data_IF_374684315084
#
_entry.id   IF_374684315084
#
_cell.length_a   1.000
_cell.length_b   1.000
_cell.length_c   1.000
_cell.angle_alpha   90.00
_cell.angle_beta   90.00
_cell.angle_gamma   90.00
#
_symmetry.space_group_name_H-M   'P 1'
#
loop_
_entity.id
_entity.type
_entity.pdbx_description
1 polymer ?
#
# COMPACT_ATOMS: atom_id res chain seq x y z
N UNK A 1 -7.63 -16.18 -5.29
CA UNK A 1 -7.52 -15.18 -4.56
C UNK A 1 -9.01 -14.26 -4.62
N UNK A 2 -9.34 -14.24 -5.20
CA UNK A 2 -10.89 -13.06 -4.96
C UNK A 2 -11.73 -13.47 -4.30
N UNK A 3 -12.35 -15.09 -4.14
CA UNK A 3 -12.99 -16.04 -3.60
C UNK A 3 -12.41 -15.61 -1.77
N UNK A 4 -11.08 -15.56 -1.80
CA UNK A 4 -10.92 -15.45 -0.30
C UNK A 4 -11.11 -13.75 0.37
N UNK A 5 -11.23 -12.96 -0.27
CA UNK A 5 -10.85 -11.24 -0.67
C UNK A 5 -12.55 -11.00 -0.57
N UNK A 6 -13.20 -11.62 -0.85
CA UNK A 6 -15.00 -11.61 -0.88
C UNK A 6 -15.52 -12.50 0.39
N UNK A 7 -14.71 -13.51 1.02
CA UNK A 7 -15.04 -14.10 2.26
C UNK A 7 -14.41 -13.43 3.08
N UNK A 8 -13.33 -12.59 3.42
CA UNK A 8 -13.16 -12.01 4.18
C UNK A 8 -13.77 -10.83 4.50
N UNK A 9 -14.37 -9.80 2.91
CA UNK A 9 -14.94 -9.04 3.12
C UNK A 9 -16.19 -9.16 4.05
N UNK A 10 -17.22 -10.02 3.49
CA UNK A 10 -18.29 -10.19 3.67
C UNK A 10 -18.08 -11.08 5.67
N UNK A 11 -17.01 -10.99 6.10
CA UNK A 11 -16.83 -11.72 7.15
C UNK A 11 -16.49 -10.14 8.24
N UNK A 12 -15.74 -9.52 7.57
CA UNK A 12 -15.70 -7.93 8.44
C UNK A 12 -17.01 -7.09 8.54
N UNK A 13 -18.08 -7.74 8.17
CA UNK A 13 -19.44 -6.86 8.76
C UNK A 13 -19.71 -6.25 7.28
N UNK A 14 -18.90 -6.14 6.63
CA UNK A 14 -19.33 -5.00 5.28
C UNK A 14 -20.81 -5.24 4.78
N UNK A 15 -21.22 -3.94 4.27
CA UNK A 15 -22.47 -4.34 3.41
C UNK A 15 -22.66 -5.16 1.91
N UNK A 16 -23.38 -5.65 1.77
CA UNK A 16 -23.08 -6.23 0.05
C UNK A 16 -22.49 -5.06 -0.88
N UNK A 17 -23.00 -4.03 -0.99
CA UNK A 17 -22.81 -3.19 -1.57
C UNK A 17 -21.01 -2.43 -1.62
N UNK A 18 -21.39 -2.46 -0.56
CA UNK A 18 -19.57 -2.05 0.17
C UNK A 18 -18.38 -2.71 -0.27
N UNK A 19 -18.56 -4.36 -0.23
CA UNK A 19 -18.09 -5.06 -0.57
C UNK A 19 -17.79 -5.21 -2.29
N UNK A 20 -18.86 -5.11 -2.79
CA UNK A 20 -18.93 -5.37 -4.27
C UNK A 20 -18.21 -3.84 -4.82
N UNK A 21 -18.03 -2.66 -3.80
CA UNK A 21 -17.17 -1.55 -4.47
C UNK A 21 -15.47 -2.23 -4.47
N UNK A 22 -14.87 -2.36 -3.53
CA UNK A 22 -14.21 -2.84 -2.55
C UNK A 22 -13.29 -4.01 -4.04
N UNK A 23 -14.38 -4.89 -4.42
CA UNK A 23 -14.35 -6.10 -5.17
C UNK A 23 -14.01 -5.15 -6.81
N UNK A 24 -14.96 -4.51 -7.32
CA UNK A 24 -14.55 -3.59 -8.40
C UNK A 24 -13.41 -2.79 -8.91
N UNK A 25 -12.73 -2.42 -7.53
CA UNK A 25 -11.57 -1.84 -7.54
C UNK A 25 -10.90 -2.76 -7.61
N UNK A 26 -10.74 -3.74 -6.53
CA UNK A 26 -9.83 -4.77 -6.87
C UNK A 26 -9.94 -5.31 -8.60
N UNK A 27 -10.51 -5.86 -8.91
CA UNK A 27 -11.07 -6.30 -10.43
C UNK A 27 -10.22 -5.08 -11.20
N UNK A 28 -10.67 -3.69 -11.22
CA UNK A 28 -9.89 -3.00 -11.63
C UNK A 28 -8.27 -3.13 -12.03
N UNK A 29 -7.72 -3.09 -10.61
CA UNK A 29 -6.13 -3.30 -10.54
C UNK A 29 -5.87 -4.56 -11.05
N UNK A 30 -6.53 -5.62 -11.08
CA UNK A 30 -6.29 -6.52 -11.68
C UNK A 30 -5.85 -6.58 -13.53
N UNK A 31 -7.06 -5.74 -13.81
CA UNK A 31 -7.16 -5.41 -15.03
C UNK A 31 -6.46 -4.53 -16.02
N UNK A 32 -5.57 -3.98 -15.07
CA UNK A 32 -4.73 -2.64 -15.29
C UNK A 32 -3.56 -3.57 -15.79
N UNK A 33 -3.01 -4.35 -14.39
CA UNK A 33 -1.86 -4.89 -14.30
C UNK A 33 -1.95 -6.25 -15.24
N UNK A 34 -2.92 -6.72 -15.76
CA UNK A 34 -2.72 -8.23 -16.60
C UNK A 34 -2.14 -7.93 -18.04
N UNK A 35 -1.67 -6.64 -18.67
CA UNK A 35 -1.16 -6.24 -19.34
C UNK A 35 -0.06 -6.02 -19.04
N UNK A 36 1.09 -6.11 -17.91
CA UNK A 36 2.11 -5.97 -17.78
C UNK A 36 2.95 -7.35 -16.87
N UNK A 37 2.13 -7.82 -16.43
CA UNK A 37 2.15 -9.19 -15.41
C UNK A 37 1.89 -10.19 -15.92
N UNK A 38 2.82 -11.28 -16.30
CA UNK A 38 2.08 -12.68 -17.10
C UNK A 38 1.88 -13.39 -15.85
N UNK A 39 2.30 -13.64 -15.22
CA UNK A 39 2.44 -15.09 -14.23
C UNK A 39 1.49 -14.59 -13.25
N UNK A 40 0.50 -15.60 -12.79
CA UNK A 40 -0.60 -15.36 -11.19
C UNK A 40 0.15 -15.54 -9.98
N UNK A 41 1.53 -15.98 -9.70
CA UNK A 41 2.14 -16.19 -9.03
C UNK A 41 2.64 -15.02 -8.86
N UNK A 42 3.37 -13.98 -9.65
CA UNK A 42 4.24 -12.82 -9.02
C UNK A 42 3.87 -12.16 -7.91
N UNK A 43 4.59 -11.77 -7.08
CA UNK A 43 4.01 -10.85 -6.10
C UNK A 43 3.48 -9.72 -6.34
N UNK A 44 3.48 -9.05 -7.55
CA UNK A 44 3.47 -7.69 -8.04
C UNK A 44 1.78 -8.07 -8.14
N UNK A 45 1.40 -9.31 -8.96
CA UNK A 45 0.20 -9.25 -9.42
C UNK A 45 -0.85 -9.63 -8.07
N UNK A 46 -0.45 -10.26 -7.33
CA UNK A 46 -1.06 -10.21 -5.91
C UNK A 46 -1.13 -9.43 -4.98
N UNK A 47 -0.51 -8.54 -5.36
CA UNK A 47 -0.07 -6.83 -4.14
C UNK A 47 -1.55 -6.33 -4.17
N UNK A 48 -2.40 -6.66 -5.00
CA UNK A 48 -4.08 -5.05 -4.44
C UNK A 48 -4.86 -6.21 -3.40
N UNK A 49 -4.56 -7.62 -3.83
CA UNK A 49 -5.77 -8.44 -2.99
C UNK A 49 -4.59 -8.44 -1.44
N UNK A 50 -3.53 -8.47 -1.36
CA UNK A 50 -2.82 -7.92 -0.05
C UNK A 50 -2.87 -7.02 0.66
N UNK A 51 -2.56 -5.89 0.04
CA UNK A 51 -2.43 -4.66 0.32
C UNK A 51 -3.96 -3.90 1.16
N UNK A 52 -5.13 -4.76 0.28
CA UNK A 52 -6.64 -4.46 0.85
C UNK A 52 -6.58 -5.24 1.87
N UNK A 53 -6.43 -6.52 2.14
CA UNK A 53 -6.14 -7.65 3.62
C UNK A 53 -5.55 -6.81 4.66
N UNK A 54 -4.22 -6.33 4.35
CA UNK A 54 -3.13 -5.54 5.68
C UNK A 54 -4.12 -4.43 5.55
N UNK A 55 -4.74 -3.40 5.02
CA UNK A 55 -5.54 -2.40 5.80
C UNK A 55 -6.84 -3.08 6.36
N UNK A 56 -7.34 -3.71 6.33
CA UNK A 56 -8.68 -4.86 6.89
C UNK A 56 -8.22 -5.34 7.89
N UNK A 57 -7.62 -5.92 8.11
CA UNK A 57 -6.65 -6.73 8.99
C UNK A 57 -5.86 -6.27 10.29
N UNK A 58 -5.12 -5.78 9.24
CA UNK A 58 -4.18 -5.02 10.07
C UNK A 58 -4.03 -3.54 10.68
N UNK A 59 -4.83 -3.03 9.50
CA UNK A 59 -5.12 -1.50 9.86
C UNK A 59 -6.44 -1.40 10.40
N UNK A 60 -7.18 -2.56 10.46
CA UNK A 60 -8.62 -2.52 11.31
C UNK A 60 -9.18 -1.54 10.33
N UNK A 61 -9.03 -0.84 9.50
CA UNK A 61 -9.96 0.10 8.55
C UNK A 61 -11.70 -0.76 8.13
N UNK A 62 -12.82 0.09 8.31
CA UNK A 62 -13.74 -0.68 7.68
C UNK A 62 -14.44 0.67 6.89
N UNK A 63 -14.13 1.74 6.60
CA UNK A 63 -14.36 2.68 5.49
C UNK A 63 -14.21 1.87 4.03
N UNK A 64 -15.77 1.88 3.56
CA UNK A 64 -15.56 1.06 2.17
C UNK A 64 -15.11 1.89 1.18
N UNK A 65 -15.25 3.49 1.19
CA UNK A 65 -14.23 4.11 0.02
C UNK A 65 -12.40 3.84 0.68
N UNK A 66 -12.00 4.02 1.56
CA UNK A 66 -10.51 3.55 1.55
C UNK A 66 -10.13 1.89 1.75
N UNK A 67 -10.90 1.15 1.81
CA UNK A 67 -10.91 0.04 1.12
C UNK A 67 -10.84 -0.51 -0.28
N UNK A 68 -11.76 0.45 -0.90
CA UNK A 68 -11.79 0.48 -2.14
C UNK A 68 -10.83 1.06 -2.90
N UNK A 69 -9.96 2.11 -2.10
CA UNK A 69 -9.02 2.40 -3.08
C UNK A 69 -7.79 1.63 -2.76
N UNK A 70 -7.67 0.71 -1.38
CA UNK A 70 -6.16 0.12 -1.46
C UNK A 70 -5.66 -1.00 -2.55
N UNK A 71 -6.87 -1.32 -3.13
CA UNK A 71 -6.06 -1.97 -4.45
C UNK A 71 -5.76 -1.03 -5.72
N UNK A 72 -5.87 -0.37 -5.63
CA UNK A 72 -5.51 1.08 -6.80
C UNK A 72 -4.60 1.96 -5.74
N UNK A 73 -3.70 1.91 -4.86
CA UNK A 73 -2.55 2.40 -4.44
C UNK A 73 -1.50 1.76 -4.56
N UNK A 74 -0.62 2.28 -5.69
CA UNK A 74 0.72 1.50 -6.05
C UNK A 74 2.05 2.58 -5.93
N UNK A 75 2.98 2.36 -5.08
CA UNK A 75 3.56 3.34 -4.42
C UNK A 75 5.00 3.25 -5.38
N UNK A 76 5.10 1.78 -5.28
CA UNK A 76 6.32 0.93 -6.58
C UNK A 76 6.80 1.23 -7.85
N UNK A 77 5.11 1.02 -8.67
CA UNK A 77 5.30 0.64 -9.77
C UNK A 77 3.84 1.33 -10.24
N UNK A 78 3.78 3.02 -10.23
CA UNK A 78 2.77 3.71 -10.17
C UNK A 78 2.50 3.28 -11.94
N UNK A 79 3.33 3.24 -12.80
CA UNK A 79 3.03 2.78 -14.03
C UNK A 79 2.03 1.30 -14.57
N UNK A 80 1.78 0.54 -13.27
CA UNK A 80 1.21 -0.74 -13.24
C UNK A 80 -0.20 0.02 -13.80
N UNK A 81 -0.54 0.81 -12.87
CA UNK A 81 -2.32 1.67 -12.41
C UNK A 81 -2.39 2.78 -13.95
N UNK A 82 -1.44 3.58 -14.10
CA UNK A 82 -1.57 4.53 -15.35
C UNK A 82 -2.51 5.45 -14.37
N UNK A 83 -3.53 5.79 -15.26
CA UNK A 83 -4.05 7.48 -15.13
C UNK A 83 -5.49 6.65 -14.55
N UNK A 84 -5.27 5.68 -13.32
CA UNK A 84 -6.50 5.19 -12.33
C UNK A 84 -7.78 6.41 -12.07
N UNK A 85 -6.82 7.56 -11.34
CA UNK A 85 -7.65 8.21 -11.17
C UNK A 85 -8.91 9.09 -12.08
N UNK A 86 -8.54 8.77 -13.35
CA UNK A 86 -9.43 9.23 -14.19
C UNK A 86 -11.04 8.12 -14.82
N UNK A 87 -10.91 7.05 -13.96
CA UNK A 87 -11.54 5.79 -14.31
C UNK A 87 -12.26 5.40 -12.74
N UNK A 88 -11.73 5.38 -12.20
CA UNK A 88 -11.87 5.22 -10.25
C UNK A 88 -13.58 5.57 -9.99
N UNK A 89 -14.70 5.26 -9.80
CA UNK A 89 -15.67 6.25 -9.46
C UNK A 89 -15.53 7.12 -8.52
N UNK A 90 -16.09 8.14 -8.56
CA UNK A 90 -16.22 9.39 -7.17
C UNK A 90 -15.42 9.13 -5.93
N UNK A 91 -16.18 8.46 -4.59
CA UNK A 91 -15.38 7.63 -3.76
C UNK A 91 -14.45 7.76 -3.40
N UNK A 92 -13.54 6.88 -4.32
CA UNK A 92 -12.48 6.50 -4.40
C UNK A 92 -11.78 7.25 -5.27
N UNK A 93 -12.09 8.09 -6.35
CA UNK A 93 -11.21 9.41 -7.24
C UNK A 93 -10.60 10.41 -5.66
N UNK A 94 -11.67 10.53 -4.83
CA UNK A 94 -11.54 11.80 -3.48
C UNK A 94 -10.50 11.06 -3.01
N UNK A 95 -10.31 9.98 -2.20
CA UNK A 95 -9.10 9.13 -1.72
C UNK A 95 -8.06 9.15 -2.60
N UNK A 96 -8.30 8.91 -3.13
CA UNK A 96 -6.87 8.87 -5.02
C UNK A 96 -6.24 9.74 -4.45
N UNK A 97 -7.32 11.04 -4.84
CA UNK A 97 -6.71 12.58 -4.99
C UNK A 97 -6.37 13.28 -3.74
N UNK A 98 -6.82 13.08 -2.30
CA UNK A 98 -5.96 13.63 -1.06
C UNK A 98 -5.25 12.31 -0.94
N UNK A 99 -4.40 11.50 -1.18
CA UNK A 99 -2.88 11.07 -1.10
C UNK A 99 -1.96 12.12 -1.27
N UNK A 100 -1.37 11.95 0.13
CA UNK A 100 -0.53 12.65 0.19
C UNK A 100 1.02 12.44 -1.09
N UNK A 101 1.15 13.00 -1.90
CA UNK A 101 1.94 13.05 -3.31
C UNK A 101 3.35 12.68 -2.96
N UNK A 102 3.57 11.03 -3.31
CA UNK A 102 4.97 10.73 -2.80
C UNK A 102 5.94 10.93 -3.88
N UNK A 103 6.91 11.78 -3.14
CA UNK A 103 7.67 11.99 -3.95
C UNK A 103 9.03 11.15 -5.11
N UNK A 104 8.53 11.03 -5.88
CA UNK A 104 8.98 10.16 -6.73
C UNK A 104 8.55 8.58 -6.64
N UNK A 105 7.40 8.31 -5.99
CA UNK A 105 7.47 7.17 -5.51
C UNK A 105 8.31 6.68 -4.40
N UNK A 106 7.83 5.35 -3.81
CA UNK A 106 8.75 4.61 -2.95
C UNK A 106 10.26 4.38 -3.70
N UNK A 107 10.43 4.22 -4.95
CA UNK A 107 11.49 3.62 -5.87
C UNK A 107 12.40 4.46 -6.11
N UNK A 108 11.64 6.38 -6.42
CA UNK A 108 12.92 7.20 -7.13
C UNK A 108 13.48 7.55 -6.10
N UNK A 109 14.50 9.32 -6.56
CA UNK A 109 15.02 10.01 -5.83
C UNK A 109 14.07 11.12 -6.11
N UNK A 110 13.59 11.29 -4.62
CA UNK A 110 13.06 13.09 -4.23
C UNK A 110 14.21 13.45 -3.97
N UNK A 111 14.17 14.98 -3.57
CA UNK A 111 15.06 15.99 -2.56
C UNK A 111 15.05 15.92 -0.95
N UNK A 112 15.88 15.72 0.02
CA UNK A 112 15.48 16.19 0.89
C UNK A 112 13.83 16.85 1.77
N UNK A 113 14.01 17.82 1.03
CA UNK A 113 12.72 18.81 1.31
C UNK A 113 11.86 18.28 0.85
N UNK A 114 11.55 17.72 -0.27
CA UNK A 114 10.50 17.04 -0.46
C UNK A 114 9.98 15.72 -0.12
N UNK A 115 10.84 14.90 0.54
CA UNK A 115 10.57 13.64 1.44
C UNK A 115 9.97 14.52 2.81
N UNK A 116 10.79 15.05 3.37
CA UNK A 116 9.98 16.23 4.72
C UNK A 116 9.08 17.22 4.30
N UNK A 117 8.62 17.46 3.11
CA UNK A 117 7.47 17.83 3.16
C UNK A 117 5.99 16.99 2.68
N UNK A 118 6.46 15.70 2.18
CA UNK A 118 5.45 14.50 2.31
C UNK A 118 5.44 14.11 3.44
N UNK A 119 5.88 14.22 4.13
CA UNK A 119 5.99 13.67 5.80
C UNK A 119 5.06 14.44 6.87
N UNK A 120 5.39 15.42 6.64
CA UNK A 120 3.97 16.68 7.08
C UNK A 120 2.95 16.50 6.71
N UNK A 121 2.72 16.29 5.36
CA UNK A 121 1.06 15.77 4.84
C UNK A 121 0.52 14.73 4.96
N UNK A 122 1.37 13.77 5.21
CA UNK A 122 1.06 12.30 5.39
C UNK A 122 1.30 12.36 7.27
N UNK A 123 1.71 12.87 8.16
CA UNK A 123 1.40 13.30 9.55
C UNK A 123 0.25 13.81 10.01
N UNK A 124 0.03 15.18 8.60
CA UNK A 124 -1.56 15.50 9.03
C UNK A 124 -2.69 14.89 8.23
N UNK A 125 -2.67 13.71 7.89
CA UNK A 125 -3.38 13.32 6.80
C UNK A 125 -4.55 12.86 7.79
N UNK A 126 -5.46 12.45 7.48
CA UNK A 126 -6.90 11.55 8.43
C UNK A 126 -6.12 10.01 8.56
N UNK A 127 -6.23 9.19 9.95
CA UNK A 127 -5.68 8.06 10.44
C UNK A 127 -6.13 7.09 9.10
N UNK A 128 -7.23 6.89 8.51
CA UNK A 128 -7.42 6.30 7.79
C UNK A 128 -6.32 6.56 6.17
N UNK A 129 -6.24 7.89 6.01
CA UNK A 129 -4.88 7.67 4.89
C UNK A 129 -3.79 7.51 5.72
N UNK A 130 -3.87 7.44 6.56
CA UNK A 130 -2.39 7.10 6.80
C UNK A 130 -1.84 5.57 7.38
N UNK A 131 -3.06 4.78 7.58
CA UNK A 131 -3.56 3.30 7.92
C UNK A 131 -3.48 2.77 6.09
N UNK A 132 -3.80 3.29 5.32
CA UNK A 132 -3.91 2.91 3.80
C UNK A 132 -2.37 2.96 3.39
N UNK A 133 -1.55 3.89 3.78
CA UNK A 133 -0.49 4.32 3.29
C UNK A 133 0.72 2.89 3.60
N UNK A 134 0.24 3.22 5.64
CA UNK A 134 1.00 2.17 5.93
C UNK A 134 0.68 0.71 5.84
N UNK A 135 -0.53 0.19 5.14
CA UNK A 135 -0.62 -1.43 4.81
C UNK A 135 0.02 -1.64 3.47
N UNK A 136 -0.04 -0.91 2.51
CA UNK A 136 0.55 -0.73 1.20
C UNK A 136 1.82 -0.60 1.37
N UNK A 137 2.73 -0.09 2.48
CA UNK A 137 4.53 0.23 2.87
C UNK A 137 4.34 -1.22 2.96
N UNK A 138 3.49 -1.81 4.29
CA UNK A 138 3.98 -2.90 5.09
C UNK A 138 3.92 -4.27 3.73
N UNK A 139 2.98 -3.95 2.88
CA UNK A 139 2.84 -5.22 1.84
C UNK A 139 4.16 -5.19 1.09
N UNK A 140 5.03 -4.12 0.70
CA UNK A 140 5.98 -4.00 -0.15
C UNK A 140 7.35 -4.09 1.06
N UNK A 141 7.35 -3.62 2.15
CA UNK A 141 8.19 -4.42 2.83
C UNK A 141 8.39 -5.78 3.42
N UNK A 142 7.90 -6.35 3.26
CA UNK A 142 7.85 -7.94 3.47
C UNK A 142 8.08 -8.83 2.25
N UNK A 143 8.04 -8.03 1.05
CA UNK A 143 8.17 -8.74 -0.13
C UNK A 143 9.61 -7.93 -0.96
N UNK A 144 10.05 -6.89 -0.01
CA UNK A 144 11.53 -5.74 -0.59
C UNK A 144 12.71 -7.27 -0.70
N UNK A 145 12.39 -8.77 -0.41
CA UNK A 145 13.59 -9.49 -0.48
C UNK A 145 13.47 -10.71 -1.85
N UNK A 146 12.72 -10.22 -2.55
CA UNK A 146 12.20 -10.54 -3.99
C UNK A 146 12.96 -9.36 -4.66
N UNK A 147 13.05 -8.01 -4.52
CA UNK A 147 13.54 -7.13 -5.21
C UNK A 147 14.91 -7.59 -5.63
N UNK A 148 15.60 -7.34 -6.55
CA UNK A 148 16.97 -7.34 -6.55
C UNK A 148 18.10 -5.90 -6.05
N UNK A 149 19.45 -6.22 -5.39
CA UNK A 149 19.63 -5.25 -4.73
C UNK A 149 20.20 -4.69 -5.49
N UNK A 150 19.97 -2.96 -5.10
CA UNK A 150 20.78 -1.67 -5.32
C UNK A 150 19.89 -0.84 -5.34
N UNK A 151 20.22 0.49 -5.90
CA UNK A 151 19.75 1.77 -5.41
C UNK A 151 18.38 2.10 -5.50
N UNK A 152 17.38 1.42 -6.18
CA UNK A 152 15.80 1.02 -5.55
C UNK A 152 15.60 0.85 -4.39
N UNK A 153 16.49 -0.50 -3.98
CA UNK A 153 15.66 -1.25 -2.64
C UNK A 153 16.54 -0.51 -1.75
N UNK A 154 17.65 -0.14 -1.80
CA UNK A 154 17.92 0.94 -0.67
C UNK A 154 17.19 2.21 -0.19
N UNK A 155 16.74 2.89 -1.25
CA UNK A 155 15.73 4.02 -0.91
C UNK A 155 14.46 3.58 -0.23
N UNK A 156 13.97 1.98 -0.38
CA UNK A 156 13.14 1.55 0.11
C UNK A 156 13.22 1.48 1.55
N UNK A 157 14.46 0.86 1.67
CA UNK A 157 15.21 0.77 3.04
C UNK A 157 14.97 1.51 4.38
N UNK A 158 15.57 2.98 3.07
CA UNK A 158 16.30 4.28 3.96
C UNK A 158 14.60 5.00 4.33
N UNK A 159 13.53 4.81 3.37
CA UNK A 159 11.94 5.19 3.87
C UNK A 159 11.28 4.50 4.78
N UNK A 160 11.72 3.85 4.63
CA UNK A 160 11.03 2.37 5.63
C UNK A 160 11.78 2.96 6.93
N UNK A 161 12.98 2.95 7.32
CA UNK A 161 13.49 2.98 8.17
C UNK A 161 13.23 4.71 8.80
N UNK A 162 13.60 5.78 8.51
CA UNK A 162 13.15 6.92 8.46
C UNK A 162 11.71 7.67 8.87
N UNK A 163 11.18 6.57 8.05
CA UNK A 163 9.55 7.29 8.03
C UNK A 163 8.60 6.62 7.93
N UNK A 164 8.33 5.52 7.64
CA UNK A 164 7.38 4.17 7.80
C UNK A 164 7.61 3.37 8.76
N UNK A 165 8.70 3.42 9.38
CA UNK A 165 8.47 2.18 10.99
C UNK A 165 7.87 3.38 12.12
N UNK A 166 8.46 4.74 12.14
CA UNK A 166 8.03 5.30 13.29
C UNK A 166 6.91 6.13 12.96
N UNK A 167 6.18 5.90 12.08
CA UNK A 167 4.76 6.51 11.51
C UNK A 167 4.00 5.46 12.20
N UNK A 168 4.41 4.28 11.83
CA UNK A 168 3.50 3.24 12.22
C UNK A 168 3.42 3.11 13.53
N UNK A 169 4.43 3.16 14.16
CA UNK A 169 4.61 3.38 15.58
C UNK A 169 4.01 4.46 16.80
N UNK A 170 3.86 5.33 15.67
CA UNK A 170 2.96 6.59 16.29
C UNK A 170 1.16 6.27 15.87
N UNK A 171 0.67 5.57 15.09
CA UNK A 171 -0.69 5.34 14.67
C UNK A 171 -1.00 4.14 15.50
N UNK A 172 0.22 3.15 15.82
CA UNK A 172 -0.01 2.12 16.73
C UNK A 172 -0.17 1.07 16.17
N UNK A 173 -1.49 0.25 17.51
CA UNK A 173 -2.22 -0.80 17.05
C UNK A 173 -1.40 -2.07 16.21
N UNK A 174 -2.31 -2.69 15.62
CA UNK A 174 -1.36 -4.35 14.41
C UNK A 174 -0.46 -3.63 13.72
N UNK A 175 -0.68 -2.44 13.23
CA UNK A 175 0.31 -2.23 12.20
C UNK A 175 1.53 -1.51 12.54
N UNK A 176 1.60 -1.29 13.54
CA UNK A 176 2.84 -0.77 14.63
C UNK A 176 3.78 -2.09 14.47
N UNK A 177 3.01 -2.88 15.28
CA UNK A 177 3.56 -4.46 15.54
C UNK A 177 4.05 -5.19 14.59
N UNK A 178 3.44 -5.37 13.44
CA UNK A 178 3.49 -6.21 12.09
C UNK A 178 4.95 -5.09 11.34
N UNK A 179 4.73 -4.09 11.33
CA UNK A 179 5.43 -3.16 10.49
C UNK A 179 6.74 -3.41 11.43
N UNK A 180 6.74 -3.60 12.76
CA UNK A 180 8.20 -3.63 12.98
C UNK A 180 8.99 -5.13 12.77
N UNK A 181 7.77 -5.92 13.33
CA UNK A 181 8.36 -7.44 12.82
C UNK A 181 9.10 -7.76 11.28
N UNK A 182 8.41 -6.96 10.16
CA UNK A 182 8.60 -7.43 9.00
C UNK A 182 10.06 -6.39 8.73
N UNK A 183 10.43 -5.46 9.07
CA UNK A 183 11.19 -4.52 9.45
C UNK A 183 12.54 -5.53 9.70
N UNK A 184 12.66 -5.65 11.39
CA UNK A 184 13.98 -6.55 11.84
C UNK A 184 14.29 -7.71 10.75
N UNK A 185 12.88 -8.12 10.50
CA UNK A 185 12.80 -9.56 9.96
C UNK A 185 13.32 -9.92 8.12
N UNK A 186 13.21 -8.48 7.70
CA UNK A 186 13.48 -8.47 6.03
C UNK A 186 14.48 -7.15 5.90
N UNK A 187 13.79 -5.92 6.56
CA UNK A 187 14.46 -4.59 6.43
C UNK A 187 15.88 -4.47 6.51
N UNK A 188 16.03 -4.78 8.15
CA UNK A 188 17.50 -4.91 8.94
C UNK A 188 18.43 -5.48 8.14
N UNK A 189 17.97 -7.29 7.87
CA UNK A 189 18.74 -8.46 7.38
C UNK A 189 19.27 -7.93 5.78
N UNK A 190 18.44 -6.62 5.30
CA UNK A 190 18.96 -6.38 3.75
C UNK A 190 19.69 -5.42 3.79
N UNK A 191 19.56 -4.58 4.68
CA UNK A 191 20.52 -2.80 5.21
C UNK A 191 22.12 -3.72 5.45
N UNK A 192 21.93 -4.79 5.96
CA UNK A 192 23.52 -4.92 6.90
C UNK A 192 24.10 -5.59 5.64
N UNK A 193 23.61 -6.20 4.73
CA UNK A 193 24.18 -7.06 3.69
C UNK A 193 24.74 -6.39 2.72
N UNK A 194 25.51 -5.09 2.67
CA UNK A 194 25.64 -4.34 1.94
C UNK A 194 26.70 -3.89 1.99
#
# INVERSE_FOLDING_TARGET
MQQRLEGVLASAGLAPKETSLAMESFRMAMDLRGAFVVEEDDHRFLHPARSLLVLLQDGGERRPDLLAAAPLVESLEPDLLGEVAAVAPEPIEAVLAGLPALPGGLGETAGPDAEARWLEELVLAEPGIQKLILSEALDQLRHLHLRPDGPFRNRILQRAEGILVPLAHRVGGTLDRRMGWWWNRVGQRLGTSG
#
